data_IF_114963196135
#
_entry.id   IF_114963196135
#
_cell.length_a   1.000
_cell.length_b   1.000
_cell.length_c   1.000
_cell.angle_alpha   90.00
_cell.angle_beta   90.00
_cell.angle_gamma   90.00
#
_symmetry.space_group_name_H-M   'P 1'
#
loop_
_entity.id
_entity.type
_entity.pdbx_description
1 polymer ?
#
# COMPACT_ATOMS: atom_id res chain seq x y z
N UNK A 1 2.75 11.48 8.45
CA UNK A 1 2.92 10.06 7.73
C UNK A 1 2.04 9.96 6.94
N UNK A 2 0.45 9.79 7.17
CA UNK A 2 -0.96 9.39 6.89
C UNK A 2 -0.57 10.00 4.78
N UNK A 3 -0.26 11.38 4.94
CA UNK A 3 -0.77 12.43 4.10
C UNK A 3 0.32 11.78 2.97
N UNK A 4 1.82 11.04 3.07
CA UNK A 4 2.57 10.58 2.28
C UNK A 4 1.94 9.37 1.89
N UNK A 5 1.35 8.51 2.68
CA UNK A 5 0.62 7.16 2.17
C UNK A 5 0.03 7.62 1.16
N UNK A 6 -1.23 8.34 1.37
CA UNK A 6 -1.99 8.56 0.28
C UNK A 6 -1.70 9.17 -0.78
N UNK A 7 -0.32 10.03 -1.19
CA UNK A 7 0.42 9.95 -2.31
C UNK A 7 0.91 9.04 -3.45
N UNK A 8 1.40 7.44 -2.41
CA UNK A 8 1.51 6.55 -2.95
C UNK A 8 -0.04 5.42 -3.42
N UNK A 9 -1.29 6.00 -3.16
CA UNK A 9 -2.31 5.83 -3.78
C UNK A 9 -2.71 5.74 -5.16
N UNK A 10 -1.83 6.97 -5.36
CA UNK A 10 -1.94 7.46 -7.27
C UNK A 10 -1.37 6.58 -8.16
N UNK A 11 -0.19 5.73 -7.53
CA UNK A 11 0.75 4.78 -8.17
C UNK A 11 -0.01 3.18 -8.17
N UNK A 12 -1.19 3.17 -7.36
CA UNK A 12 -2.08 2.00 -7.59
C UNK A 12 -2.89 1.70 -8.72
N UNK A 13 -2.42 2.36 -10.01
CA UNK A 13 -3.52 3.10 -11.21
C UNK A 13 -2.34 2.84 -11.90
N UNK A 14 -0.90 1.97 -12.14
CA UNK A 14 0.22 2.22 -13.07
C UNK A 14 -0.17 1.61 -14.52
N UNK A 15 0.40 2.29 -15.59
CA UNK A 15 -0.12 1.64 -16.78
C UNK A 15 0.84 0.62 -16.91
N UNK A 16 1.13 -0.28 -18.46
CA UNK A 16 2.37 -1.24 -18.43
C UNK A 16 3.32 -0.47 -19.05
N UNK A 17 2.81 0.77 -19.30
CA UNK A 17 4.44 1.51 -19.87
C UNK A 17 5.07 1.79 -18.85
N UNK A 18 4.23 2.59 -17.70
CA UNK A 18 4.72 3.10 -16.61
C UNK A 18 5.52 2.37 -15.77
N UNK A 19 5.11 0.79 -16.20
CA UNK A 19 5.60 -0.22 -15.48
C UNK A 19 6.87 -0.53 -15.76
N UNK A 20 6.96 -1.20 -17.05
CA UNK A 20 8.19 -1.43 -18.26
C UNK A 20 9.31 -0.31 -18.01
N UNK A 21 9.00 1.10 -18.02
CA UNK A 21 10.16 1.92 -17.93
C UNK A 21 10.66 1.98 -16.48
N UNK A 22 9.77 1.26 -15.71
CA UNK A 22 10.47 1.06 -13.96
C UNK A 22 11.43 0.32 -14.00
N UNK A 23 11.14 -1.31 -15.35
CA UNK A 23 11.75 -2.26 -15.19
C UNK A 23 13.04 -1.77 -15.37
N UNK A 24 13.24 -1.04 -16.98
CA UNK A 24 14.16 -0.65 -17.20
C UNK A 24 15.35 0.11 -16.85
N UNK A 25 14.90 1.36 -16.14
CA UNK A 25 15.58 2.39 -15.43
C UNK A 25 15.94 1.45 -14.39
N UNK A 26 15.16 0.77 -13.33
CA UNK A 26 15.50 0.40 -12.10
C UNK A 26 15.56 -0.90 -11.74
N UNK A 27 15.06 -1.93 -11.97
CA UNK A 27 14.74 -3.47 -11.81
C UNK A 27 15.94 -4.09 -12.77
N UNK A 28 16.42 -4.03 -13.77
CA UNK A 28 17.10 -4.29 -15.22
C UNK A 28 18.75 -3.73 -14.59
N UNK A 29 18.63 -2.80 -13.43
CA UNK A 29 19.91 -2.85 -12.59
C UNK A 29 20.88 -3.46 -11.69
N UNK A 30 21.57 -3.63 -11.64
CA UNK A 30 22.76 -3.63 -9.89
C UNK A 30 22.37 -2.67 -9.32
N UNK A 31 22.45 -3.04 -7.71
CA UNK A 31 22.40 -1.66 -6.82
C UNK A 31 23.35 -1.10 -7.02
N UNK A 32 23.73 0.10 -6.70
CA UNK A 32 24.42 1.12 -6.40
C UNK A 32 24.45 1.94 -4.90
N UNK A 33 26.04 1.89 -5.03
CA UNK A 33 26.25 2.45 -2.82
C UNK A 33 27.34 3.19 -2.98
N UNK A 34 27.30 4.55 -2.88
CA UNK A 34 28.26 5.82 -3.01
C UNK A 34 28.82 5.69 -4.33
N UNK A 35 28.15 5.68 -5.63
CA UNK A 35 28.76 5.93 -6.59
C UNK A 35 29.21 4.54 -7.16
N UNK A 36 29.52 3.91 -6.18
CA UNK A 36 29.72 2.09 -6.98
C UNK A 36 29.27 1.40 -7.61
N UNK A 37 29.17 0.99 -8.26
CA UNK A 37 28.38 -0.51 -8.81
C UNK A 37 28.50 -1.46 -8.26
N UNK A 38 27.78 -1.96 -7.38
CA UNK A 38 27.77 -3.30 -6.79
C UNK A 38 27.25 -4.76 -8.03
N UNK A 39 27.63 -5.96 -8.04
CA UNK A 39 27.02 -6.82 -8.77
C UNK A 39 26.08 -8.09 -8.24
N UNK A 40 24.81 -7.28 -7.20
CA UNK A 40 24.06 -7.24 -7.13
C UNK A 40 22.67 -7.14 -7.64
N UNK A 41 21.89 -7.71 -7.81
CA UNK A 41 21.08 -8.07 -8.99
C UNK A 41 20.01 -7.49 -7.95
N UNK A 42 18.83 -6.52 -8.84
CA UNK A 42 17.68 -5.85 -8.14
C UNK A 42 16.45 -6.96 -8.03
N UNK A 43 16.85 -8.22 -8.88
CA UNK A 43 15.79 -8.78 -9.09
C UNK A 43 15.86 -10.16 -8.78
N UNK A 44 15.85 -10.69 -7.42
CA UNK A 44 16.11 -12.23 -6.68
C UNK A 44 15.91 -13.02 -7.60
N UNK A 45 14.70 -13.10 -8.44
CA UNK A 45 13.45 -14.18 -8.72
C UNK A 45 12.96 -13.77 -9.75
N UNK A 46 12.54 -14.69 -11.04
CA UNK A 46 11.68 -14.50 -12.05
C UNK A 46 12.45 -14.34 -13.12
N UNK A 47 11.40 -13.80 -13.93
CA UNK A 47 12.11 -13.45 -15.80
C UNK A 47 11.59 -12.25 -15.85
N UNK A 48 12.57 -10.86 -16.47
CA UNK A 48 12.66 -9.63 -16.53
C UNK A 48 11.78 -9.84 -18.27
N UNK A 49 12.15 -11.01 -19.01
CA UNK A 49 11.87 -10.74 -20.52
C UNK A 49 10.43 -11.25 -20.43
N UNK A 50 9.85 -11.38 -19.99
CA UNK A 50 8.25 -12.48 -19.79
C UNK A 50 7.62 -11.24 -19.23
N UNK A 51 8.01 -9.85 -18.43
CA UNK A 51 6.99 -9.31 -17.94
C UNK A 51 6.08 -8.19 -18.55
N UNK A 52 6.25 -7.97 -19.48
CA UNK A 52 5.48 -7.57 -20.64
C UNK A 52 4.60 -7.83 -20.95
N UNK A 53 4.18 -9.40 -21.23
CA UNK A 53 3.18 -10.58 -21.49
C UNK A 53 2.70 -10.34 -20.02
N UNK A 54 2.98 -10.96 -19.10
CA UNK A 54 2.63 -11.01 -17.39
C UNK A 54 1.54 -9.64 -17.20
N UNK A 55 1.97 -8.26 -17.19
CA UNK A 55 1.21 -7.56 -17.04
C UNK A 55 0.36 -7.05 -17.96
N UNK A 56 0.23 -7.22 -19.19
CA UNK A 56 -0.61 -7.63 -20.14
C UNK A 56 -1.75 -8.33 -20.20
N UNK A 57 -1.31 -9.76 -19.25
CA UNK A 57 -2.44 -10.61 -18.79
C UNK A 57 -3.21 -10.31 -17.50
N UNK A 58 -2.22 -9.52 -16.49
CA UNK A 58 -2.97 -8.86 -15.56
C UNK A 58 -3.76 -8.26 -15.62
N UNK A 59 -3.32 -7.35 -16.34
CA UNK A 59 -4.16 -5.71 -16.46
C UNK A 59 -5.44 -6.00 -17.25
N UNK A 60 -5.49 -7.06 -18.27
CA UNK A 60 -6.46 -7.33 -18.90
C UNK A 60 -7.40 -8.24 -17.93
N UNK A 61 -6.88 -9.28 -17.09
CA UNK A 61 -7.79 -9.81 -15.77
C UNK A 61 -8.88 -9.32 -15.18
N UNK A 62 -10.25 -9.77 -15.73
CA UNK A 62 -11.15 -9.35 -14.67
C UNK A 62 -11.38 -9.57 -13.16
N UNK A 63 -10.48 -9.95 -12.40
CA UNK A 63 -10.39 -10.82 -11.34
C UNK A 63 -9.18 -9.61 -10.32
N UNK A 64 -8.76 -8.51 -11.95
CA UNK A 64 -7.76 -7.87 -11.24
C UNK A 64 -8.37 -7.52 -9.87
N UNK A 65 -8.20 -7.28 -8.35
CA UNK A 65 -8.44 -6.13 -7.34
C UNK A 65 -7.30 -5.66 -6.93
N UNK A 66 -7.43 -4.66 -6.90
CA UNK A 66 -6.15 -3.42 -5.41
C UNK A 66 -6.16 -3.43 -4.74
N UNK A 67 -5.67 -4.02 -3.50
CA UNK A 67 -6.08 -3.93 -2.11
C UNK A 67 -4.67 -2.58 -1.15
N UNK A 68 -5.20 -1.85 -0.70
CA UNK A 68 -4.09 -1.15 -0.13
C UNK A 68 -3.91 -1.10 1.38
N UNK A 69 -2.51 -1.49 1.99
CA UNK A 69 -3.02 -1.75 3.51
C UNK A 69 -2.13 -0.92 4.16
N UNK A 70 -2.91 -0.45 5.35
CA UNK A 70 -2.22 0.21 6.28
C UNK A 70 -1.84 -0.22 7.58
N UNK A 71 -0.32 -0.61 7.71
CA UNK A 71 -0.36 -1.32 9.02
C UNK A 71 0.07 -1.15 10.34
N UNK A 72 -0.90 -0.93 11.11
CA UNK A 72 -0.56 -0.51 12.70
C UNK A 72 -0.15 -1.97 13.39
N UNK A 73 1.00 -1.57 13.39
CA UNK A 73 1.82 -2.43 14.47
C UNK A 73 1.63 -1.92 16.09
N UNK A 74 1.16 -1.28 16.52
CA UNK A 74 0.94 -0.25 17.90
C UNK A 74 -0.35 -0.69 18.03
N UNK A 75 -1.46 -0.95 17.92
CA UNK A 75 -2.99 -1.97 18.26
C UNK A 75 -3.20 -2.90 17.70
N UNK A 76 -3.86 -3.47 18.65
CA UNK A 76 -5.00 -4.43 18.50
C UNK A 76 -6.17 -4.37 17.53
N UNK A 77 -6.97 -5.27 17.03
CA UNK A 77 -8.09 -4.72 16.33
C UNK A 77 -8.66 -5.18 17.73
N UNK A 78 -8.84 -5.89 18.46
CA UNK A 78 -9.87 -5.94 19.67
C UNK A 78 -9.81 -4.28 20.39
N UNK A 79 -8.68 -3.53 20.93
CA UNK A 79 -8.82 -2.31 21.14
C UNK A 79 -9.40 -1.21 20.35
N UNK A 80 -9.42 -1.45 19.11
CA UNK A 80 -9.72 -0.25 18.29
C UNK A 80 -11.31 -0.49 18.20
N UNK A 81 -12.05 -1.79 18.10
CA UNK A 81 -13.50 -2.15 18.77
C UNK A 81 -13.60 -1.78 19.79
N UNK A 82 -12.86 -1.91 20.58
CA UNK A 82 -13.87 -1.34 21.99
C UNK A 82 -13.75 0.04 21.89
N UNK A 83 -12.88 1.14 21.69
CA UNK A 83 -13.08 2.32 21.70
C UNK A 83 -13.79 3.08 20.34
N UNK A 84 -14.03 2.44 19.68
CA UNK A 84 -15.06 2.82 19.00
C UNK A 84 -16.65 2.17 19.45
N UNK A 85 -16.76 1.12 20.21
CA UNK A 85 -18.05 1.13 20.63
C UNK A 85 -18.03 1.98 21.59
N UNK A 86 -17.20 2.58 22.32
CA UNK A 86 -17.08 3.71 23.33
C UNK A 86 -17.55 5.04 23.16
N UNK A 87 -17.38 5.21 21.33
CA UNK A 87 -17.49 6.28 20.61
C UNK A 87 -19.03 6.40 20.26
N UNK A 88 -19.65 4.99 20.00
CA UNK A 88 -20.79 4.80 19.79
C UNK A 88 -21.98 5.39 20.86
N UNK A 89 -21.46 4.55 21.87
CA UNK A 89 -22.20 5.00 23.13
C UNK A 89 -22.48 6.33 23.67
N UNK A 90 -21.24 6.82 23.14
CA UNK A 90 -21.34 8.83 23.88
C UNK A 90 -20.04 8.81 24.74
N UNK A 91 -19.48 7.85 25.57
CA UNK A 91 -18.49 7.60 26.38
C UNK A 91 -17.37 8.30 25.74
N UNK A 92 -16.24 8.98 26.73
CA UNK A 92 -15.22 9.73 26.65
C UNK A 92 -14.15 8.70 26.09
N UNK A 93 -13.48 9.56 24.95
CA UNK A 93 -12.53 8.40 24.57
C UNK A 93 -11.37 9.61 24.43
N UNK A 94 -10.00 9.27 24.95
CA UNK A 94 -8.77 10.03 24.67
C UNK A 94 -8.62 10.32 23.22
N UNK A 95 -8.31 11.84 23.30
CA UNK A 95 -8.26 12.09 21.99
C UNK A 95 -6.91 11.92 20.93
N UNK A 96 -6.27 11.72 21.77
CA UNK A 96 -5.39 11.00 20.57
C UNK A 96 -6.03 9.12 19.56
N UNK A 97 -6.70 8.70 20.43
CA UNK A 97 -7.40 7.96 19.85
C UNK A 97 -8.46 8.49 18.82
N UNK A 98 -9.34 9.20 19.36
CA UNK A 98 -9.80 9.73 18.27
C UNK A 98 -9.51 10.22 17.38
N UNK A 99 -8.78 10.94 17.02
CA UNK A 99 -7.58 11.45 15.93
C UNK A 99 -7.13 10.39 14.85
N UNK A 100 -6.64 8.87 15.69
CA UNK A 100 -6.09 8.11 15.02
C UNK A 100 -7.35 7.37 14.37
N UNK A 101 -8.67 7.13 15.18
CA UNK A 101 -9.84 6.41 14.13
C UNK A 101 -10.17 7.18 13.18
N UNK A 102 -9.85 8.75 13.67
CA UNK A 102 -10.38 9.80 11.98
C UNK A 102 -9.43 9.53 11.05
N UNK A 103 -8.03 9.09 11.48
CA UNK A 103 -7.17 8.95 10.53
C UNK A 103 -7.58 7.85 9.46
N UNK A 104 -7.98 6.85 10.53
CA UNK A 104 -8.45 5.10 9.77
C UNK A 104 -9.49 5.39 8.86
N UNK A 105 -10.33 6.35 9.40
CA UNK A 105 -11.69 6.75 8.66
C UNK A 105 -11.67 7.38 7.07
N UNK A 106 -10.17 8.32 7.29
CA UNK A 106 -10.27 9.03 6.39
C UNK A 106 -9.33 8.37 5.35
N UNK A 107 -8.47 7.40 5.91
CA UNK A 107 -7.61 6.22 4.82
C UNK A 107 -8.33 5.18 4.18
N UNK A 108 -9.57 4.84 4.99
CA UNK A 108 -10.30 3.52 4.20
C UNK A 108 -11.25 4.59 3.07
N UNK A 109 -12.13 5.56 3.54
CA UNK A 109 -12.63 6.07 2.26
C UNK A 109 -11.89 6.86 0.78
N UNK A 110 -10.45 6.90 1.51
CA UNK A 110 -9.82 7.69 0.19
C UNK A 110 -9.47 6.43 -0.52
N UNK A 111 -8.84 5.42 0.08
CA UNK A 111 -8.88 4.25 -0.85
C UNK A 111 -9.70 3.59 -1.25
N UNK A 112 -11.27 3.57 -1.28
CA UNK A 112 -12.58 3.36 -1.78
C UNK A 112 -12.62 4.25 -2.93
N UNK A 113 -12.70 5.83 -2.49
CA UNK A 113 -12.44 6.67 -4.02
C UNK A 113 -11.80 5.99 -5.00
N UNK A 114 -10.51 5.49 -4.63
CA UNK A 114 -9.72 5.21 -5.80
C UNK A 114 -10.52 3.36 -6.20
N UNK A 115 -11.40 3.07 -5.56
CA UNK A 115 -11.74 1.65 -6.25
C UNK A 115 -10.82 0.16 -6.21
N UNK A 116 -10.29 1.18 -5.05
CA UNK A 116 -9.38 -0.08 -4.11
C UNK A 116 -10.01 -0.66 -2.82
N UNK A 117 -9.64 -1.39 -2.57
CA UNK A 117 -10.64 -2.54 -1.25
C UNK A 117 -9.16 -1.64 -0.01
N UNK A 118 -9.65 -0.99 0.87
CA UNK A 118 -8.66 -0.83 1.87
C UNK A 118 -8.38 -2.15 3.38
N UNK A 119 -7.40 -2.33 3.88
CA UNK A 119 -7.47 -3.36 4.78
C UNK A 119 -6.17 -2.68 5.63
N UNK A 120 -6.82 -2.54 6.69
CA UNK A 120 -5.80 -2.20 7.87
C UNK A 120 -4.96 -4.04 8.98
N UNK A 121 -4.17 -3.88 8.98
CA UNK A 121 -3.25 -4.60 9.87
C UNK A 121 -3.04 -4.40 11.12
N UNK A 122 -3.48 -5.18 12.44
CA UNK A 122 -3.30 -4.59 13.55
C UNK A 122 -2.30 -5.71 14.16
N UNK A 123 -1.69 -5.23 15.13
CA UNK A 123 -1.00 -5.98 16.20
C UNK A 123 -1.67 -7.49 16.40
N UNK A 124 -1.17 -8.36 16.76
CA UNK A 124 -1.87 -9.83 17.21
C UNK A 124 -2.45 -9.27 18.47
#
# INVERSE_FOLDING_TARGET
MVGQGIKNLGNMFFNKTQFIQRIEDKFNTMYSNNSVQTDISRVRKGDLTTIEQDLEHLLKNYQLHRKCILSCSFMSKSSIETQFQKIQRGEAVPGHITQLLWIISSFAHAVRDMNAIPIIYCAP
#
